data_IF_657739966105
#
_entry.id   IF_657739966105
#
_cell.length_a   1.000
_cell.length_b   1.000
_cell.length_c   1.000
_cell.angle_alpha   90.00
_cell.angle_beta   90.00
_cell.angle_gamma   90.00
#
_symmetry.space_group_name_H-M   'P 1'
#
loop_
_entity.id
_entity.type
_entity.pdbx_description
1 polymer ?
#
# COMPACT_ATOMS: atom_id res chain seq x y z
N UNK A 1 1.10 10.62 -5.71
CA UNK A 1 0.40 9.63 -4.83
C UNK A 1 1.43 9.09 -3.56
N UNK A 2 2.83 9.68 -3.39
CA UNK A 2 3.34 9.36 -2.27
C UNK A 2 2.83 10.59 -1.05
N UNK A 3 2.87 11.74 -1.81
CA UNK A 3 2.67 13.22 -1.14
C UNK A 3 1.00 13.27 -0.92
N UNK A 4 0.54 12.43 -1.20
CA UNK A 4 -1.04 12.52 -1.29
C UNK A 4 -1.11 11.84 0.05
N UNK A 5 -0.52 10.58 0.01
CA UNK A 5 -0.17 9.61 1.62
C UNK A 5 -0.07 10.40 2.10
N UNK A 6 1.17 11.32 2.43
CA UNK A 6 1.41 12.28 3.72
C UNK A 6 0.53 13.11 3.89
N UNK A 7 -0.24 13.70 3.03
CA UNK A 7 -1.61 14.55 3.05
C UNK A 7 -2.72 13.67 3.15
N UNK A 8 -2.97 12.66 3.44
CA UNK A 8 -3.81 11.75 4.04
C UNK A 8 -3.59 11.50 5.44
N UNK A 9 -2.79 11.09 5.91
CA UNK A 9 -1.68 10.87 7.30
C UNK A 9 -1.38 12.38 8.04
N UNK A 10 -1.37 13.32 7.41
CA UNK A 10 -1.50 15.02 8.50
C UNK A 10 -2.96 15.04 8.00
N UNK A 11 -4.17 14.57 7.34
CA UNK A 11 -5.28 15.30 7.39
C UNK A 11 -6.71 14.27 8.76
N UNK A 12 -5.72 13.15 8.78
CA UNK A 12 -6.31 11.69 9.45
C UNK A 12 -5.68 12.48 11.64
N UNK A 13 -4.29 12.84 11.35
CA UNK A 13 -4.03 13.44 12.48
C UNK A 13 -4.09 14.59 13.04
N UNK A 14 -4.44 15.49 12.01
CA UNK A 14 -5.42 16.88 12.73
C UNK A 14 -6.69 16.85 12.95
N UNK A 15 -7.25 15.91 12.51
CA UNK A 15 -8.74 15.98 12.76
C UNK A 15 -8.84 15.03 14.00
N UNK A 16 -7.74 13.91 14.63
CA UNK A 16 -8.22 12.84 15.61
C UNK A 16 -7.43 13.23 16.76
N UNK A 17 -6.29 13.80 16.83
CA UNK A 17 -5.30 14.01 17.79
C UNK A 17 -6.55 15.05 18.60
N UNK A 18 -5.95 14.44 19.97
CA UNK A 18 -6.49 15.54 21.06
C UNK A 18 -6.20 16.00 21.58
N UNK A 19 -4.73 16.40 20.89
CA UNK A 19 -4.09 17.27 21.56
C UNK A 19 -4.27 18.40 20.31
N UNK A 20 -4.14 19.87 20.94
CA UNK A 20 -4.42 20.84 19.99
C UNK A 20 -2.57 21.41 19.43
N UNK A 21 -2.37 21.70 18.13
CA UNK A 21 -1.55 22.81 17.91
C UNK A 21 -0.39 21.66 17.94
N UNK A 22 -0.11 20.26 17.28
CA UNK A 22 0.46 19.50 17.07
C UNK A 22 0.85 19.70 15.38
N UNK A 23 2.08 20.12 15.19
CA UNK A 23 2.46 20.01 14.08
C UNK A 23 2.70 18.91 13.56
N UNK A 24 2.26 18.52 12.29
CA UNK A 24 2.99 17.10 11.52
C UNK A 24 3.91 17.32 10.27
N UNK A 25 5.22 16.64 10.52
CA UNK A 25 6.07 16.62 9.52
C UNK A 25 6.65 15.39 8.84
N UNK A 26 7.17 15.01 7.34
CA UNK A 26 7.23 14.33 6.81
C UNK A 26 8.52 14.14 6.91
N UNK A 27 9.92 15.31 7.44
CA UNK A 27 11.42 15.21 7.26
C UNK A 27 11.76 13.89 8.37
N UNK A 28 12.98 13.83 8.05
CA UNK A 28 13.62 13.21 8.46
C UNK A 28 14.31 13.39 10.11
N UNK A 29 13.84 12.93 11.21
CA UNK A 29 14.20 12.86 12.49
C UNK A 29 15.87 13.13 13.12
N UNK A 30 16.31 13.44 12.00
CA UNK A 30 17.57 14.30 11.90
C UNK A 30 18.06 14.86 13.23
N UNK A 31 19.25 14.93 13.03
CA UNK A 31 19.98 16.42 14.54
C UNK A 31 19.41 17.94 14.19
N UNK A 32 18.90 18.49 13.06
CA UNK A 32 18.61 19.45 12.64
C UNK A 32 16.74 19.39 12.63
N UNK A 33 15.96 18.92 13.13
CA UNK A 33 14.84 18.69 13.52
C UNK A 33 14.34 19.49 14.74
N UNK A 34 13.20 20.07 14.60
CA UNK A 34 12.35 20.61 13.37
C UNK A 34 13.04 21.26 12.21
N UNK A 35 12.70 21.18 10.87
CA UNK A 35 12.94 21.68 9.68
C UNK A 35 12.16 23.28 9.68
N UNK A 36 13.13 24.14 9.32
CA UNK A 36 12.27 25.05 9.09
C UNK A 36 10.51 25.55 8.83
N UNK A 37 10.36 26.23 9.60
CA UNK A 37 8.79 26.22 9.33
C UNK A 37 7.71 25.20 10.06
N UNK A 38 8.35 24.20 10.57
CA UNK A 38 7.49 23.33 11.90
C UNK A 38 7.99 23.94 12.92
N UNK A 39 6.86 24.07 13.85
CA UNK A 39 6.77 24.41 15.46
C UNK A 39 6.72 23.60 16.21
N UNK A 40 7.13 23.50 17.13
CA UNK A 40 7.06 22.33 18.11
C UNK A 40 5.90 22.84 19.01
N UNK A 41 5.28 22.04 19.81
CA UNK A 41 5.16 20.35 19.71
C UNK A 41 4.75 19.73 18.20
N UNK A 42 5.60 18.68 17.84
CA UNK A 42 5.55 17.62 16.53
C UNK A 42 5.59 16.78 16.67
N UNK A 43 4.87 16.00 15.76
CA UNK A 43 4.83 14.84 14.87
C UNK A 43 5.88 14.43 13.84
N UNK A 44 7.12 13.85 13.83
CA UNK A 44 7.45 13.51 12.09
C UNK A 44 6.96 12.28 12.24
N UNK A 45 6.50 12.03 10.60
CA UNK A 45 6.29 10.96 10.20
C UNK A 45 7.97 10.78 8.77
N UNK A 46 8.77 10.09 9.12
CA UNK A 46 9.32 9.66 8.34
C UNK A 46 9.48 8.94 7.25
N UNK A 47 8.99 8.75 6.50
CA UNK A 47 8.86 7.26 5.16
C UNK A 47 10.33 7.06 4.73
N UNK A 48 10.58 5.43 5.46
CA UNK A 48 11.85 4.99 5.49
C UNK A 48 12.19 3.67 4.49
N UNK A 49 11.25 3.54 3.86
CA UNK A 49 10.67 1.71 3.18
C UNK A 49 9.66 1.94 2.42
N UNK A 50 9.85 1.70 0.87
CA UNK A 50 8.94 1.63 -0.27
C UNK A 50 8.68 0.18 -0.44
N UNK A 51 8.34 -0.77 -0.43
CA UNK A 51 8.22 -2.03 -1.35
C UNK A 51 6.65 -2.61 -2.33
N UNK A 52 7.19 -3.17 -2.65
CA UNK A 52 6.23 -4.15 -3.26
C UNK A 52 5.35 -4.94 -2.61
N UNK A 53 4.29 -5.61 -1.66
CA UNK A 53 3.03 -6.25 -1.21
C UNK A 53 3.14 -7.84 -1.97
N UNK A 54 4.17 -8.47 -2.43
CA UNK A 54 4.20 -9.23 -3.39
C UNK A 54 3.08 -10.66 -2.72
N UNK A 55 2.74 -10.20 -1.57
CA UNK A 55 1.45 -11.32 -0.94
C UNK A 55 0.14 -11.11 -1.01
N UNK A 56 0.28 -9.90 -1.51
CA UNK A 56 -0.97 -9.45 -2.37
C UNK A 56 -1.20 -8.61 -3.60
N UNK A 57 -0.26 -9.55 -4.30
CA UNK A 57 0.01 -9.74 -6.05
C UNK A 57 -1.20 -10.04 -6.39
N UNK A 58 -2.24 -9.61 -7.40
CA UNK A 58 -3.21 -10.50 -7.69
C UNK A 58 -2.67 -10.94 -9.35
N UNK A 59 -3.51 -11.58 -9.98
CA UNK A 59 -2.98 -12.31 -11.34
C UNK A 59 -4.93 -12.06 -12.04
N UNK A 60 -5.54 -11.60 -11.14
CA UNK A 60 -6.64 -11.73 -11.77
C UNK A 60 -7.12 -10.55 -12.87
N UNK A 61 -7.51 -10.15 -13.83
CA UNK A 61 -7.84 -9.53 -14.61
C UNK A 61 -9.42 -8.83 -14.65
N UNK A 62 -9.56 -7.64 -14.16
CA UNK A 62 -10.85 -6.60 -14.61
C UNK A 62 -11.30 -6.76 -15.91
N UNK A 63 -12.74 -7.38 -16.43
CA UNK A 63 -13.03 -7.22 -17.13
C UNK A 63 -14.61 -6.31 -17.58
N UNK A 64 -14.59 -5.38 -17.61
CA UNK A 64 -15.21 -3.85 -17.25
C UNK A 64 -16.15 -3.64 -18.80
N UNK A 65 -17.25 -4.09 -18.86
CA UNK A 65 -18.41 -3.35 -19.97
C UNK A 65 -18.22 -1.91 -19.95
N UNK A 66 -18.14 -1.58 -21.40
CA UNK A 66 -18.42 -0.22 -21.65
C UNK A 66 -20.14 0.53 -21.91
N UNK A 67 -20.49 1.31 -22.17
CA UNK A 67 -21.95 1.69 -22.42
C UNK A 67 -22.16 1.19 -24.38
N UNK A 68 -20.98 1.21 -25.22
CA UNK A 68 -20.99 1.07 -26.19
C UNK A 68 -20.93 -0.65 -26.69
N UNK A 69 -21.10 -1.41 -25.19
CA UNK A 69 -20.83 -2.62 -25.59
C UNK A 69 -19.92 -3.24 -25.74
N UNK A 70 -18.64 -2.90 -25.83
CA UNK A 70 -17.14 -3.06 -26.14
C UNK A 70 -16.60 -3.29 -24.30
N UNK A 71 -15.34 -4.08 -24.05
CA UNK A 71 -15.00 -4.45 -22.67
C UNK A 71 -13.39 -3.56 -22.48
N UNK A 72 -13.68 -3.44 -21.88
CA UNK A 72 -12.12 -3.36 -21.28
C UNK A 72 -11.66 -4.08 -20.12
N UNK A 73 -9.99 -4.46 -20.27
CA UNK A 73 -9.55 -4.85 -19.75
C UNK A 73 -8.41 -4.13 -18.92
N UNK A 74 -8.57 -4.15 -17.63
CA UNK A 74 -7.90 -3.72 -16.73
C UNK A 74 -6.85 -4.74 -15.80
N UNK A 75 -5.36 -4.53 -15.53
CA UNK A 75 -4.85 -5.48 -14.93
C UNK A 75 -5.05 -5.03 -13.46
N UNK A 76 -4.97 -6.21 -12.58
CA UNK A 76 -5.19 -5.86 -11.39
C UNK A 76 -3.77 -4.26 -10.98
N UNK A 77 -4.06 -3.37 -10.03
CA UNK A 77 -3.14 -2.41 -8.86
C UNK A 77 -1.97 -3.33 -8.53
N UNK A 78 -0.72 -2.76 -8.82
CA UNK A 78 0.30 -3.19 -7.49
C UNK A 78 0.23 -2.69 -6.54
N UNK A 79 0.24 -3.73 -5.12
CA UNK A 79 0.07 -3.24 -3.88
C UNK A 79 1.24 -2.88 -3.40
N UNK A 80 1.55 -1.64 -2.87
CA UNK A 80 2.64 -0.82 -2.43
C UNK A 80 2.62 -0.55 -0.90
N UNK A 81 3.33 -1.16 -0.08
CA UNK A 81 4.04 -0.59 1.59
C UNK A 81 4.66 -0.16 1.44
N UNK A 82 4.23 1.13 2.15
CA UNK A 82 5.22 2.41 3.20
C UNK A 82 5.40 2.48 4.35
N UNK A 83 6.01 1.81 4.65
CA UNK A 83 6.86 1.96 6.28
C UNK A 83 7.51 3.41 6.53
N UNK A 84 6.72 4.53 7.93
CA UNK A 84 6.81 5.01 8.50
C UNK A 84 7.65 4.62 9.67
N UNK A 85 8.24 5.64 10.19
CA UNK A 85 8.85 5.76 11.19
C UNK A 85 8.24 6.70 11.96
N UNK A 86 7.56 7.03 13.18
CA UNK A 86 6.70 8.28 14.29
C UNK A 86 7.82 8.46 15.25
N UNK A 87 8.18 9.56 15.43
CA UNK A 87 8.71 10.21 16.42
C UNK A 87 7.96 11.28 16.76
N UNK A 88 7.82 11.68 18.21
CA UNK A 88 7.44 12.78 18.55
C UNK A 88 8.32 13.96 19.23
N UNK A 89 8.10 15.11 19.29
CA UNK A 89 9.00 16.30 19.34
C UNK A 89 7.91 17.20 20.43
N UNK A 90 8.54 17.08 21.77
CA UNK A 90 7.49 18.08 22.69
C UNK A 90 8.27 19.17 22.58
N UNK A 91 6.79 20.24 23.34
CA UNK A 91 7.11 21.58 23.16
C UNK A 91 8.79 21.85 23.95
N UNK A 92 9.58 22.87 23.00
CA UNK A 92 10.97 23.57 23.92
C UNK A 92 10.79 24.04 25.44
N UNK A 93 9.57 24.46 25.89
CA UNK A 93 8.80 25.02 26.97
C UNK A 93 8.34 23.99 28.24
N UNK A 94 8.44 22.84 27.55
CA UNK A 94 7.74 22.16 28.56
C UNK A 94 8.67 21.63 29.70
N UNK A 95 8.48 21.54 30.97
CA UNK A 95 9.26 20.90 32.30
C UNK A 95 9.91 19.62 32.24
N UNK A 96 8.95 18.56 31.58
CA UNK A 96 9.16 16.93 31.67
C UNK A 96 9.08 17.24 30.08
N UNK A 97 10.09 16.94 29.20
CA UNK A 97 10.18 16.72 27.58
C UNK A 97 10.12 15.10 27.19
N UNK A 98 10.63 14.12 28.39
CA UNK A 98 10.40 12.74 27.94
C UNK A 98 9.17 12.39 28.59
N UNK A 99 8.39 12.92 29.12
CA UNK A 99 6.73 12.34 29.53
C UNK A 99 5.88 13.15 28.64
N UNK A 100 6.18 14.35 28.42
CA UNK A 100 5.39 14.93 27.44
C UNK A 100 5.81 14.14 25.70
N UNK A 101 6.88 13.96 24.86
CA UNK A 101 6.76 12.93 24.15
C UNK A 101 6.22 11.78 24.28
N UNK A 102 6.14 10.68 25.42
CA UNK A 102 5.81 9.37 25.58
C UNK A 102 4.36 9.55 25.23
N UNK A 103 3.11 10.96 26.32
CA UNK A 103 2.34 11.53 26.15
C UNK A 103 1.68 11.50 24.67
N UNK A 104 2.32 12.49 23.72
CA UNK A 104 2.20 12.68 22.52
C UNK A 104 2.12 11.35 21.44
N UNK A 105 3.11 10.64 21.23
CA UNK A 105 3.46 9.27 21.16
C UNK A 105 2.69 8.25 21.28
N UNK A 106 1.95 8.23 22.48
CA UNK A 106 0.75 7.36 22.94
C UNK A 106 -0.43 7.78 22.49
N UNK A 107 -0.86 9.22 22.34
CA UNK A 107 -1.96 9.73 21.50
C UNK A 107 -2.45 9.41 20.03
N UNK A 108 -1.13 9.72 19.32
CA UNK A 108 -0.64 9.42 18.03
C UNK A 108 -1.27 7.43 17.65
N UNK A 109 -0.23 7.01 18.56
CA UNK A 109 -0.41 5.73 18.45
C UNK A 109 -2.24 5.19 18.94
N UNK A 110 -2.64 5.58 19.74
CA UNK A 110 -4.21 5.51 19.80
C UNK A 110 -5.17 5.90 18.87
N UNK A 111 -4.62 6.82 18.35
CA UNK A 111 -5.21 7.64 16.94
C UNK A 111 -4.92 6.08 15.83
N UNK A 112 -3.81 5.76 15.75
CA UNK A 112 -3.38 4.83 14.45
C UNK A 112 -3.94 3.50 14.93
N UNK A 113 -4.59 3.24 15.92
CA UNK A 113 -4.25 1.58 15.90
C UNK A 113 -6.28 1.64 15.85
N UNK A 114 -7.04 3.05 16.06
CA UNK A 114 -8.35 2.73 16.02
C UNK A 114 -8.80 2.80 14.43
N UNK A 115 -7.68 2.81 13.46
CA UNK A 115 -7.44 2.74 12.19
C UNK A 115 -6.99 1.84 11.48
N UNK A 116 -7.61 0.50 11.66
CA UNK A 116 -7.04 -0.44 10.57
C UNK A 116 -6.76 -0.21 8.85
N UNK A 117 -7.57 0.67 8.39
CA UNK A 117 -7.35 1.14 7.15
C UNK A 117 -8.04 2.26 7.35
N UNK A 118 -7.45 3.17 6.27
CA UNK A 118 -7.69 4.67 6.36
C UNK A 118 -8.69 5.13 5.50
N UNK A 119 -9.79 6.23 7.17
CA UNK A 119 -10.66 6.24 6.29
C UNK A 119 -11.08 7.10 5.18
N UNK A 120 -11.89 6.90 4.07
CA UNK A 120 -12.38 7.42 2.60
C UNK A 120 -12.30 8.85 3.03
N UNK A 121 -12.85 9.90 4.03
CA UNK A 121 -12.87 11.01 4.39
C UNK A 121 -11.40 11.80 4.49
N UNK A 122 -10.71 11.15 4.53
CA UNK A 122 -9.12 11.33 4.98
C UNK A 122 -8.27 11.65 3.51
N UNK A 123 -8.54 10.63 2.47
CA UNK A 123 -8.19 10.06 1.54
C UNK A 123 -7.55 11.50 0.27
N UNK A 124 -6.76 11.74 0.02
CA UNK A 124 -6.00 12.93 -0.71
C UNK A 124 -5.77 12.52 -1.60
N UNK A 125 -5.88 13.59 -3.20
CA UNK A 125 -5.17 13.14 -4.61
C UNK A 125 -5.46 11.82 -4.95
N UNK A 126 -4.68 11.20 -5.63
CA UNK A 126 -5.09 9.81 -6.35
C UNK A 126 -5.33 8.78 -4.98
N UNK A 127 -5.14 8.68 -4.20
CA UNK A 127 -5.91 7.73 -3.44
C UNK A 127 -7.42 8.05 -3.01
N UNK A 128 -7.54 9.97 -3.51
CA UNK A 128 -9.27 9.17 -3.00
C UNK A 128 -9.92 8.53 -4.48
N UNK A 129 -10.67 7.70 -4.09
CA UNK A 129 -11.57 6.76 -5.46
C UNK A 129 -10.65 5.51 -5.61
N UNK A 130 -9.62 4.98 -4.76
CA UNK A 130 -9.05 4.00 -5.35
C UNK A 130 -10.16 2.85 -4.26
N UNK A 131 -10.90 1.66 -5.70
CA UNK A 131 -11.75 0.84 -5.21
C UNK A 131 -11.63 0.15 -4.01
N UNK A 132 -9.57 -0.32 -3.30
CA UNK A 132 -9.62 -0.83 -2.75
C UNK A 132 -8.84 -0.39 -1.40
N UNK A 133 -9.49 -0.39 -0.19
CA UNK A 133 -8.93 0.02 1.40
C UNK A 133 -7.32 0.00 1.23
N UNK A 134 -7.24 1.37 1.94
CA UNK A 134 -5.70 1.55 2.45
C UNK A 134 -5.68 0.62 3.76
N UNK A 135 -4.87 -0.38 3.60
CA UNK A 135 -4.95 -0.96 5.15
C UNK A 135 -3.70 -0.47 5.99
N UNK A 136 -3.73 -0.42 6.76
CA UNK A 136 -2.97 0.11 7.87
C UNK A 136 -2.57 -0.72 9.12
N UNK A 137 -1.62 -0.54 9.66
CA UNK A 137 -0.91 -1.31 10.98
C UNK A 137 0.25 -0.49 11.36
N UNK A 138 -0.11 -0.74 12.69
CA UNK A 138 1.33 -0.36 13.45
C UNK A 138 2.13 -1.95 13.37
N UNK A 139 3.51 -1.70 13.08
CA UNK A 139 4.41 -2.75 12.97
C UNK A 139 4.87 -3.09 14.49
N UNK A 140 4.91 -4.74 14.81
CA UNK A 140 5.65 -4.89 16.01
C UNK A 140 7.23 -5.22 15.74
N UNK A 141 7.36 -5.41 14.18
CA UNK A 141 8.99 -5.79 13.84
C UNK A 141 8.94 -4.40 12.81
N UNK A 142 10.31 -3.70 13.53
CA UNK A 142 10.83 -3.00 12.19
C UNK A 142 11.53 -3.97 11.44
N UNK A 143 11.44 -3.91 10.38
CA UNK A 143 12.12 -4.13 8.73
C UNK A 143 13.38 -2.79 9.10
N UNK A 144 13.48 -2.53 10.16
CA UNK A 144 14.98 -1.86 10.33
C UNK A 144 15.77 -2.88 10.88
N UNK A 145 16.79 -3.59 10.49
CA UNK A 145 17.61 -4.46 11.31
C UNK A 145 18.15 -3.91 12.51
N UNK A 146 18.54 -2.39 12.76
CA UNK A 146 19.27 -1.75 14.17
C UNK A 146 18.60 -0.61 14.09
N UNK A 147 17.74 -0.31 14.39
CA UNK A 147 17.10 0.84 15.33
C UNK A 147 18.46 2.31 15.61
N UNK A 148 19.81 1.24 16.54
CA UNK A 148 20.68 2.09 16.54
C UNK A 148 21.32 2.42 15.87
N UNK A 149 21.75 1.86 14.47
CA UNK A 149 22.46 2.31 13.19
C UNK A 149 21.71 3.58 12.69
N UNK A 150 20.21 3.21 12.53
CA UNK A 150 19.48 4.62 11.99
C UNK A 150 19.57 5.98 12.65
N UNK A 151 19.60 6.02 13.80
CA UNK A 151 19.64 6.99 14.70
C UNK A 151 21.40 7.51 14.53
N UNK A 152 22.31 6.70 14.51
CA UNK A 152 23.42 6.97 14.55
C UNK A 152 23.94 7.18 12.82
N UNK A 153 22.99 6.64 11.76
CA UNK A 153 23.41 7.83 10.52
C UNK A 153 22.42 8.96 10.69
N UNK A 154 21.62 9.16 11.40
CA UNK A 154 21.11 10.41 11.46
C UNK A 154 21.51 11.42 12.12
N UNK A 155 22.38 11.19 12.89
CA UNK A 155 23.47 12.39 13.97
C UNK A 155 22.07 12.21 14.85
N UNK A 156 21.37 11.94 15.12
CA UNK A 156 20.13 11.93 16.34
C UNK A 156 20.56 11.07 17.66
N UNK A 157 19.73 11.69 18.70
CA UNK A 157 19.96 11.13 19.74
C UNK A 157 18.49 10.04 19.50
N UNK A 158 19.23 8.83 20.28
CA UNK A 158 17.81 7.35 20.34
C UNK A 158 16.55 8.20 20.72
N UNK A 159 15.23 7.78 20.71
CA UNK A 159 14.04 8.42 20.64
C UNK A 159 12.94 7.05 20.69
N UNK A 160 11.87 7.02 21.79
CA UNK A 160 11.05 6.60 21.39
C UNK A 160 10.32 6.30 19.78
N UNK A 161 9.81 5.44 19.53
CA UNK A 161 8.97 5.74 18.01
C UNK A 161 7.83 4.36 17.69
N UNK A 162 7.50 4.83 16.95
CA UNK A 162 6.37 4.26 16.47
C UNK A 162 6.61 3.27 14.89
N UNK A 163 6.55 2.07 14.66
CA UNK A 163 6.12 1.88 13.12
C UNK A 163 4.95 1.45 12.62
N UNK A 164 4.58 2.12 11.65
CA UNK A 164 3.56 2.48 11.07
C UNK A 164 3.66 1.99 9.32
N UNK A 165 2.83 1.12 9.06
CA UNK A 165 2.44 0.81 7.46
C UNK A 165 1.51 0.99 7.09
N UNK A 166 1.42 1.70 5.71
CA UNK A 166 -0.22 1.63 5.02
C UNK A 166 0.40 1.31 3.59
N UNK A 167 -0.40 -0.22 3.03
CA UNK A 167 -0.61 -0.07 1.94
C UNK A 167 -1.36 0.37 0.66
N UNK A 168 -0.80 1.25 -0.11
CA UNK A 168 -1.59 1.77 -1.31
C UNK A 168 -1.82 0.62 -2.40
N UNK A 169 -2.84 1.37 -3.18
CA UNK A 169 -2.82 0.40 -4.69
C UNK A 169 -2.14 1.59 -5.81
N UNK A 170 -1.51 1.20 -6.66
CA UNK A 170 -1.18 1.66 -7.99
C UNK A 170 -1.27 1.22 -9.09
N UNK A 171 -2.24 1.78 -9.67
CA UNK A 171 -2.31 1.70 -11.31
C UNK A 171 -0.97 2.06 -12.35
N UNK A 172 -0.63 0.96 -12.50
CA UNK A 172 0.72 1.06 -13.43
C UNK A 172 0.51 0.94 -15.14
N UNK A 173 -0.47 0.74 -15.16
CA UNK A 173 -0.94 0.37 -16.96
C UNK A 173 -2.43 0.67 -16.52
N UNK A 174 -2.62 1.35 -17.99
CA UNK A 174 -3.96 1.65 -18.59
C UNK A 174 -4.64 0.87 -19.08
N UNK A 175 -6.28 0.88 -18.79
CA UNK A 175 -6.95 0.03 -18.88
C UNK A 175 -7.17 -0.34 -20.71
N UNK A 176 -7.27 -1.15 -21.21
CA UNK A 176 -6.67 -1.85 -22.95
C UNK A 176 -7.96 -2.41 -23.60
N UNK A 177 -8.74 -1.70 -24.37
CA UNK A 177 -10.06 -2.47 -25.35
C UNK A 177 -9.64 -3.70 -26.04
N UNK A 178 -10.56 -4.75 -24.99
CA UNK A 178 -10.85 -6.11 -26.03
C UNK A 178 -11.21 -6.34 -26.67
N UNK A 179 -12.26 -5.53 -27.42
CA UNK A 179 -13.38 -5.77 -28.26
C UNK A 179 -14.28 -6.01 -27.31
N UNK A 180 -15.74 -6.98 -28.29
CA UNK A 180 -17.14 -7.04 -28.16
C UNK A 180 -17.17 -8.45 -26.93
N UNK A 181 -18.24 -8.66 -26.52
CA UNK A 181 -18.62 -10.01 -25.77
C UNK A 181 -18.26 -11.14 -27.23
N UNK A 182 -17.59 -12.38 -26.51
CA UNK A 182 -18.21 -13.44 -27.75
C UNK A 182 -19.46 -14.00 -27.54
N UNK A 183 -20.18 -13.48 -28.49
CA UNK A 183 -22.04 -14.34 -28.11
C UNK A 183 -21.67 -15.83 -29.07
N UNK A 184 -21.26 -16.13 -29.68
CA UNK A 184 -20.92 -17.39 -30.48
C UNK A 184 -19.64 -18.07 -30.73
N UNK A 185 -20.02 -19.34 -30.20
CA UNK A 185 -18.47 -19.84 -30.48
C UNK A 185 -18.93 -21.39 -31.59
N UNK A 186 -18.01 -21.38 -32.67
CA UNK A 186 -18.67 -22.57 -33.64
C UNK A 186 -17.26 -23.30 -33.19
N UNK A 187 -17.40 -24.58 -33.01
CA UNK A 187 -16.09 -25.33 -32.93
C UNK A 187 -16.25 -26.04 -34.23
N UNK A 188 -15.22 -26.25 -34.65
CA UNK A 188 -15.40 -27.15 -36.40
C UNK A 188 -14.35 -28.26 -35.43
N UNK A 189 -14.46 -29.66 -35.77
CA UNK A 189 -14.19 -30.75 -35.37
C UNK A 189 -13.97 -31.37 -36.62
N UNK A 190 -12.73 -31.10 -37.26
CA UNK A 190 -12.00 -31.79 -38.68
C UNK A 190 -11.17 -33.03 -38.00
N UNK A 191 -12.31 -34.28 -38.26
CA UNK A 191 -11.51 -35.56 -38.11
C UNK A 191 -10.75 -36.01 -39.38
N UNK A 192 -9.41 -36.25 -38.88
CA UNK A 192 -8.40 -36.37 -40.42
C UNK A 192 -8.74 -37.64 -40.44
N UNK A 193 -9.23 -37.30 -42.17
CA UNK A 193 -9.53 -38.75 -42.95
C UNK A 193 -7.94 -39.63 -42.81
N UNK A 194 -7.98 -40.79 -42.81
CA UNK A 194 -6.54 -41.26 -43.35
C UNK A 194 -5.31 -41.80 -41.95
N UNK A 195 -6.54 -43.01 -41.19
CA UNK A 195 -5.46 -44.20 -41.23
C UNK A 195 -5.75 -45.38 -41.85
N UNK A 196 -5.31 -45.43 -42.78
CA UNK A 196 -4.77 -46.95 -43.17
C UNK A 196 -5.20 -48.25 -42.58
N UNK A 197 -6.40 -48.59 -42.83
CA UNK A 197 -6.61 -49.91 -42.04
C UNK A 197 -5.78 -50.96 -42.14
N UNK A 198 -4.82 -51.40 -41.57
CA UNK A 198 -3.95 -52.73 -41.99
C UNK A 198 -4.99 -53.71 -42.55
N UNK A 199 -4.79 -54.24 -43.68
CA UNK A 199 -5.35 -55.74 -44.17
C UNK A 199 -5.92 -56.50 -43.32
N UNK A 200 -6.94 -56.89 -43.13
CA UNK A 200 -7.73 -58.10 -43.01
C UNK A 200 -6.99 -59.30 -43.30
N UNK A 201 -6.13 -60.36 -42.84
CA UNK A 201 -5.60 -61.17 -42.78
C UNK A 201 -6.45 -62.28 -42.88
N UNK A 202 -6.93 -63.00 -44.17
CA UNK A 202 -7.93 -64.03 -44.52
C UNK A 202 -7.29 -65.62 -43.41
N UNK A 203 -8.34 -66.11 -43.08
CA UNK A 203 -7.66 -67.64 -42.03
C UNK A 203 -7.22 -68.27 -42.96
N UNK A 204 -6.12 -69.13 -43.00
CA UNK A 204 -5.43 -70.43 -43.65
C UNK A 204 -6.92 -71.70 -43.17
N UNK A 205 -7.24 -72.18 -44.16
CA UNK A 205 -8.10 -73.74 -43.90
C UNK A 205 -7.12 -74.35 -43.39
N UNK A 206 -7.52 -75.02 -42.00
CA UNK A 206 -6.85 -76.05 -41.50
C UNK A 206 -7.14 -77.90 -42.39
N UNK A 207 -6.31 -78.75 -42.85
CA UNK A 207 -7.01 -80.24 -43.55
C UNK A 207 -7.75 -80.88 -42.74
#
# INVERSE_FOLDING_TARGET
MLQDLDATLAALLRAELSVQNVAVSFAAPDDQFPPPGISLPAIAFFLYDVREAHDLRSAQWELNRQADGMYTRTPPPVRVTCSYLITAWPSASTPDPSQDEHRLLGEVMKVLLRHRTIPEGYLSGELAGQETPLPARIIAEAQLHSLGELWQAMGGKPKATLHYAVTISVSVVEPAEVGPAVTDRVITITQGADRTQPAATSPVPRP
#
